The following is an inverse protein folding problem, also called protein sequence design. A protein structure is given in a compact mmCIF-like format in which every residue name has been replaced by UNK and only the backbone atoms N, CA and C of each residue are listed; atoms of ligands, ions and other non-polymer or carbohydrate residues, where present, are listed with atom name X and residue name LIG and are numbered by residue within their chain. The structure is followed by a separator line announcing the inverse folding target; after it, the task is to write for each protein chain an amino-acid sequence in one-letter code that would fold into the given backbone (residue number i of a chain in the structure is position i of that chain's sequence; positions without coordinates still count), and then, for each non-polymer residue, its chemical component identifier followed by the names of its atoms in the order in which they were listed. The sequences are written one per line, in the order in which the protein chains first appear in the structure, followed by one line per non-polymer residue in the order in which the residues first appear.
data_IF_412677849892
#
_entry.id   IF_412677849892
#
_cell.length_a   1.000
_cell.length_b   1.000
_cell.length_c   1.000
_cell.angle_alpha   90.00
_cell.angle_beta   90.00
_cell.angle_gamma   90.00
#
_symmetry.space_group_name_H-M   'P 1'
#
loop_
_entity.id
_entity.type
_entity.pdbx_description
1 polymer ?
#
# COMPACT_ATOMS: atom_id res chain seq x y z
N UNK A 1 -33.78 -4.12 4.11
CA UNK A 1 -32.93 -2.97 4.69
C UNK A 1 -32.97 -2.05 3.10
N UNK A 2 -33.73 -0.79 3.65
CA UNK A 2 -33.23 0.63 2.55
C UNK A 2 -31.98 0.67 1.84
N UNK A 3 -31.19 1.62 1.32
CA UNK A 3 -30.01 1.91 1.33
C UNK A 3 -29.60 2.96 2.49
N UNK A 4 -30.91 3.56 2.84
CA UNK A 4 -30.47 4.38 3.72
C UNK A 4 -30.61 3.44 5.36
N UNK A 5 -31.39 2.88 5.83
CA UNK A 5 -31.08 2.01 6.72
C UNK A 5 -29.72 1.25 6.55
N UNK A 6 -28.56 1.13 5.48
CA UNK A 6 -27.41 0.79 5.57
C UNK A 6 -26.78 1.14 6.23
N UNK A 7 -26.62 2.84 5.50
CA UNK A 7 -25.99 3.98 6.12
C UNK A 7 -26.02 4.25 7.20
N UNK A 8 -27.36 3.91 7.73
CA UNK A 8 -27.49 4.49 9.38
C UNK A 8 -26.95 3.26 10.24
N UNK A 9 -27.00 1.87 9.92
CA UNK A 9 -25.96 0.98 10.39
C UNK A 9 -25.30 0.38 10.26
N UNK A 10 -24.32 0.91 9.44
CA UNK A 10 -23.08 0.26 8.81
C UNK A 10 -21.81 1.39 8.78
N UNK A 11 -21.07 1.60 9.33
CA UNK A 11 -19.81 2.68 9.41
C UNK A 11 -18.62 2.47 8.05
N UNK A 12 -18.81 0.89 7.93
CA UNK A 12 -17.67 0.45 6.96
C UNK A 12 -18.06 -0.46 6.33
N UNK A 13 -17.91 -0.69 4.70
CA UNK A 13 -17.86 -1.38 3.63
C UNK A 13 -16.50 -1.76 3.32
N UNK A 14 -16.29 -3.17 2.92
CA UNK A 14 -14.51 -3.48 2.66
C UNK A 14 -15.15 -3.80 1.39
N UNK A 15 -14.66 -3.36 0.55
CA UNK A 15 -14.80 -4.28 -1.27
C UNK A 15 -13.20 -4.50 -1.81
N UNK A 16 -13.56 -6.25 -1.95
CA UNK A 16 -12.27 -6.49 -2.64
C UNK A 16 -12.45 -7.11 -3.75
N UNK A 17 -11.23 -6.14 -4.88
CA UNK A 17 -11.38 -6.32 -6.32
C UNK A 17 -10.20 -6.98 -6.68
N UNK A 18 -10.12 -7.90 -7.74
CA UNK A 18 -8.99 -8.35 -8.71
C UNK A 18 -7.49 -7.42 -9.07
N UNK A 19 -9.18 -6.26 -9.84
CA UNK A 19 -7.82 -5.72 -9.82
C UNK A 19 -8.51 -4.21 -9.96
N UNK A 20 -7.66 -3.01 -10.09
CA UNK A 20 -7.91 -1.76 -9.35
C UNK A 20 -9.06 -0.86 -10.24
N UNK A 21 -9.93 -1.28 -11.09
CA UNK A 21 -10.57 -0.31 -11.85
C UNK A 21 -12.22 -1.38 -11.38
N UNK A 22 -12.64 -2.39 -10.81
CA UNK A 22 -13.46 -3.09 -11.18
C UNK A 22 -14.85 -2.34 -10.24
N UNK A 23 -14.98 -1.44 -9.95
CA UNK A 23 -16.02 -0.56 -9.47
C UNK A 23 -16.34 0.06 -10.82
N UNK A 24 -15.59 0.69 -11.55
CA UNK A 24 -15.73 1.71 -13.04
C UNK A 24 -16.11 0.82 -14.35
N UNK A 25 -17.38 0.06 -13.90
CA UNK A 25 -17.46 -0.89 -15.37
C UNK A 25 -17.57 -0.61 -16.84
N UNK A 26 -16.86 0.46 -17.11
CA UNK A 26 -16.86 0.91 -18.16
C UNK A 26 -15.58 0.93 -18.99
N UNK A 27 -14.48 0.63 -18.17
CA UNK A 27 -13.07 0.47 -18.80
C UNK A 27 -12.26 -0.01 -18.46
N UNK A 28 -11.61 -1.07 -18.48
CA UNK A 28 -10.70 -2.42 -18.17
C UNK A 28 -9.60 -1.83 -18.44
N UNK A 29 -8.80 -1.58 -17.57
CA UNK A 29 -7.35 -0.82 -17.80
C UNK A 29 -6.42 -2.22 -17.32
N UNK A 30 -5.45 -2.03 -18.15
CA UNK A 30 -4.29 -3.59 -17.77
C UNK A 30 -3.40 -3.17 -16.97
N UNK A 31 -3.27 -3.47 -15.46
CA UNK A 31 -2.05 -2.89 -14.93
C UNK A 31 -1.19 -3.79 -14.52
N UNK A 32 0.16 -3.62 -14.44
CA UNK A 32 1.43 -4.19 -14.31
C UNK A 32 1.34 -4.45 -12.89
N UNK A 33 1.46 -5.41 -12.47
CA UNK A 33 1.86 -5.92 -11.00
C UNK A 33 3.40 -6.31 -10.88
N UNK A 34 3.77 -5.45 -9.82
CA UNK A 34 5.51 -6.29 -9.41
C UNK A 34 5.26 -6.70 -7.97
N UNK A 35 5.37 -7.66 -7.09
CA UNK A 35 5.74 -7.96 -5.78
C UNK A 35 6.82 -7.98 -4.91
N UNK A 36 7.58 -7.21 -3.88
CA UNK A 36 8.50 -7.34 -3.63
C UNK A 36 8.13 -7.99 -1.79
N UNK A 37 8.96 -8.83 -1.56
CA UNK A 37 9.05 -9.69 -0.06
C UNK A 37 10.79 -8.96 0.29
N UNK A 38 10.42 -8.49 1.88
CA UNK A 38 11.51 -7.55 2.38
C UNK A 38 11.07 -7.88 4.36
N UNK A 39 12.06 -7.41 4.88
CA UNK A 39 11.66 -7.80 6.43
C UNK A 39 12.62 -6.35 7.45
N UNK A 40 12.08 -6.01 8.38
CA UNK A 40 12.56 -5.24 9.57
C UNK A 40 12.89 -6.14 10.37
N UNK A 41 14.13 -5.93 10.39
CA UNK A 41 15.35 -6.88 11.57
C UNK A 41 16.26 -5.51 12.25
N UNK A 42 15.50 -5.84 13.44
CA UNK A 42 15.95 -5.06 14.99
C UNK A 42 17.81 -5.03 14.53
N UNK A 43 18.17 -3.67 14.27
CA UNK A 43 19.58 -3.32 14.65
C UNK A 43 19.79 -3.49 12.84
N UNK A 44 19.18 -3.53 12.19
CA UNK A 44 19.52 -3.36 10.35
C UNK A 44 18.93 -2.52 9.76
N UNK A 45 17.16 -3.36 9.21
CA UNK A 45 16.51 -2.46 8.53
C UNK A 45 15.54 -1.95 8.97
N UNK A 46 14.99 -2.04 10.53
CA UNK A 46 13.95 -1.40 11.38
C UNK A 46 14.09 -0.04 12.04
N UNK A 47 14.66 0.74 10.96
CA UNK A 47 14.17 2.26 10.85
C UNK A 47 13.41 3.00 11.41
N UNK A 48 12.30 2.77 11.37
CA UNK A 48 10.79 3.27 12.07
C UNK A 48 10.37 4.22 11.21
N UNK A 49 9.54 5.32 11.33
CA UNK A 49 8.71 5.92 10.74
C UNK A 49 9.91 7.25 10.44
N UNK A 50 9.14 8.17 9.35
CA UNK A 50 9.78 9.86 9.21
C UNK A 50 10.12 10.51 10.31
N UNK A 51 9.66 10.41 11.51
CA UNK A 51 9.57 10.65 12.70
C UNK A 51 11.26 10.76 13.25
N UNK A 52 11.78 9.42 12.77
CA UNK A 52 12.94 8.41 13.19
C UNK A 52 13.86 9.37 12.62
N UNK A 53 14.80 10.24 12.07
CA UNK A 53 15.53 10.72 11.07
C UNK A 53 16.67 10.32 11.25
N UNK A 54 16.89 9.75 12.03
CA UNK A 54 18.50 9.43 12.55
C UNK A 54 18.42 7.58 11.08
N UNK A 55 17.29 6.86 11.67
CA UNK A 55 17.16 5.61 11.28
C UNK A 55 16.53 5.29 10.55
N UNK A 56 15.57 6.54 9.82
CA UNK A 56 14.65 6.24 9.14
C UNK A 56 15.55 6.02 7.72
N UNK A 57 16.24 5.69 7.10
CA UNK A 57 16.98 5.70 5.65
C UNK A 57 17.67 4.21 5.56
N UNK A 58 17.40 3.88 6.44
CA UNK A 58 18.10 2.08 6.99
C UNK A 58 16.70 1.40 6.37
N UNK A 59 15.74 1.55 6.37
CA UNK A 59 14.61 0.71 5.73
C UNK A 59 14.76 0.12 4.30
N UNK A 60 14.28 -0.81 3.80
CA UNK A 60 14.16 -1.04 2.76
C UNK A 60 13.61 -0.05 1.60
N UNK A 61 14.10 0.21 0.91
CA UNK A 61 13.70 1.44 -0.23
C UNK A 61 13.55 0.42 -1.84
N UNK A 62 12.91 1.26 -2.31
CA UNK A 62 12.44 0.46 -4.05
C UNK A 62 12.41 1.54 -4.95
N UNK A 63 12.49 1.16 -5.89
CA UNK A 63 12.30 2.69 -7.15
C UNK A 63 11.06 1.77 -7.70
N UNK A 64 10.21 2.95 -8.40
CA UNK A 64 9.19 2.98 -9.01
C UNK A 64 9.33 3.86 -10.60
N UNK A 65 9.31 3.43 -12.02
CA UNK A 65 9.72 4.09 -13.11
C UNK A 65 8.26 4.13 -13.38
N UNK A 66 7.99 5.35 -13.46
CA UNK A 66 6.43 5.70 -14.21
C UNK A 66 6.97 6.00 -15.71
N UNK A 67 6.57 5.38 -17.11
CA UNK A 67 6.63 5.90 -17.92
C UNK A 67 6.05 5.96 -19.03
N UNK A 68 4.65 5.65 -18.81
CA UNK A 68 3.47 5.39 -19.43
C UNK A 68 2.30 6.05 -18.81
N UNK A 69 2.07 7.30 -19.38
CA UNK A 69 0.97 8.24 -19.11
C UNK A 69 -0.32 7.74 -18.91
N UNK A 70 -1.31 7.68 -18.30
CA UNK A 70 -2.26 7.52 -18.18
C UNK A 70 -3.25 7.33 -19.80
N UNK A 71 -3.11 8.74 -20.10
CA UNK A 71 -3.79 9.47 -21.04
C UNK A 71 -2.83 9.69 -22.22
N UNK A 72 -3.36 9.41 -23.50
CA UNK A 72 -2.21 9.93 -24.37
C UNK A 72 -2.23 11.49 -24.60
N UNK A 73 -0.80 12.74 -24.46
CA UNK A 73 -0.84 13.71 -24.63
C UNK A 73 -0.89 14.50 -23.07
N UNK A 74 -0.88 13.70 -21.85
CA UNK A 74 -0.73 14.02 -20.33
C UNK A 74 0.63 13.67 -20.07
N UNK A 75 1.31 14.08 -18.87
CA UNK A 75 2.30 13.51 -18.14
C UNK A 75 2.00 12.99 -16.92
N UNK A 76 1.26 12.37 -16.56
CA UNK A 76 0.83 11.50 -15.50
C UNK A 76 -0.28 10.48 -14.92
N UNK A 77 0.90 9.64 -14.35
CA UNK A 77 0.96 8.70 -14.37
C UNK A 77 0.03 7.60 -12.98
N UNK A 78 -0.84 6.93 -13.24
CA UNK A 78 -1.46 6.29 -11.81
C UNK A 78 -0.99 5.01 -11.53
N UNK A 79 -0.90 4.63 -10.52
CA UNK A 79 0.00 3.21 -9.86
C UNK A 79 -0.69 3.17 -8.30
N UNK A 80 -0.77 1.96 -8.32
CA UNK A 80 -1.22 1.63 -6.52
C UNK A 80 -0.26 1.12 -5.96
N UNK A 81 0.11 1.06 -4.46
CA UNK A 81 1.14 0.44 -3.17
C UNK A 81 0.41 0.03 -2.55
N UNK A 82 0.59 -1.15 -2.39
CA UNK A 82 0.24 -2.07 -1.12
C UNK A 82 1.41 -2.46 -0.40
N UNK A 83 1.39 -2.17 1.42
CA UNK A 83 2.12 -2.81 1.81
C UNK A 83 1.52 -3.82 3.03
N UNK A 84 1.85 -4.91 2.91
CA UNK A 84 1.24 -5.66 3.82
C UNK A 84 2.24 -6.73 4.83
N UNK A 85 2.03 -6.78 6.02
CA UNK A 85 2.49 -7.74 7.33
C UNK A 85 2.42 -8.52 6.78
N UNK A 86 3.60 -9.83 7.50
CA UNK A 86 3.46 -11.28 7.18
C UNK A 86 3.45 -11.72 8.67
N UNK A 87 2.49 -13.09 9.05
CA UNK A 87 2.70 -13.75 9.65
C UNK A 87 2.15 -13.32 11.17
N UNK A 88 1.59 -11.73 10.78
CA UNK A 88 1.15 -11.52 12.53
C UNK A 88 0.55 -12.16 13.31
N UNK A 89 -0.48 -13.11 13.15
CA UNK A 89 -1.55 -13.83 13.99
C UNK A 89 -1.13 -15.03 14.90
N UNK A 90 0.49 -15.35 13.85
CA UNK A 90 1.51 -16.43 14.66
C UNK A 90 1.63 -15.87 16.08
N UNK A 91 2.33 -15.06 16.09
CA UNK A 91 2.65 -14.24 16.77
C UNK A 91 1.40 -13.64 17.93
N UNK A 92 0.24 -14.29 17.88
CA UNK A 92 -0.62 -13.39 19.01
C UNK A 92 -0.41 -14.19 20.56
N UNK A 93 0.28 -15.47 20.32
CA UNK A 93 0.12 -16.49 20.91
C UNK A 93 1.63 -15.51 22.48
N UNK A 94 2.35 -14.91 21.50
CA UNK A 94 3.53 -14.07 22.73
C UNK A 94 3.06 -12.91 22.73
N UNK A 95 1.60 -12.70 22.92
CA UNK A 95 1.47 -11.37 22.93
C UNK A 95 1.71 -10.35 22.02
N UNK A 96 1.84 -10.64 20.86
CA UNK A 96 2.38 -9.43 19.55
C UNK A 96 0.99 -9.19 18.58
N UNK A 97 0.51 -8.04 18.69
CA UNK A 97 -0.23 -8.16 17.37
C UNK A 97 -0.05 -7.49 16.11
N UNK A 98 -0.82 -6.87 15.45
CA UNK A 98 -0.47 -5.68 13.74
C UNK A 98 0.29 -4.86 14.43
N UNK A 99 1.34 -4.50 13.79
CA UNK A 99 2.41 -3.78 14.09
C UNK A 99 1.74 -2.22 13.16
N UNK A 100 1.91 -1.08 13.41
CA UNK A 100 1.55 0.34 12.75
C UNK A 100 2.53 0.10 11.68
N UNK A 101 2.01 0.08 10.47
CA UNK A 101 2.68 0.17 8.94
C UNK A 101 2.29 1.66 8.10
N UNK A 102 3.36 1.58 7.44
CA UNK A 102 3.54 2.87 6.47
C UNK A 102 4.23 2.76 5.20
N UNK A 103 4.31 3.87 4.35
CA UNK A 103 5.56 4.18 3.33
C UNK A 103 5.12 5.82 2.84
N UNK A 104 6.42 5.86 2.78
CA UNK A 104 6.54 7.37 1.97
C UNK A 104 6.89 7.28 0.75
N UNK A 105 7.03 8.09 -0.20
CA UNK A 105 6.76 7.83 -1.53
C UNK A 105 7.68 9.66 -1.93
N UNK A 106 9.08 9.21 -2.33
CA UNK A 106 9.45 10.42 -3.11
C UNK A 106 10.23 10.16 -4.10
N UNK A 107 10.15 11.85 -5.06
CA UNK A 107 10.71 11.72 -6.35
C UNK A 107 12.54 11.73 -6.29
N UNK A 108 12.46 10.73 -7.15
CA UNK A 108 14.24 10.67 -6.85
C UNK A 108 14.81 11.59 -8.01
N UNK A 109 16.00 12.24 -7.90
CA UNK A 109 16.49 13.38 -8.47
C UNK A 109 17.17 12.48 -9.62
N UNK A 110 17.36 12.34 -11.03
CA UNK A 110 18.17 11.39 -11.85
C UNK A 110 19.67 12.12 -12.19
#
# INVERSE_FOLDING_TARGET
MSFSDFLLEFTRLEICNLTADALEATQQKKWSSAVYQGEWRSGSTAGGCRNFPATFWINPQFKVALQHPDTAGQSDCSFLVALMQKDRRKKRKEGKDMETIGFAIYEARN
#
